data_IF_525122954398
#
_entry.id   IF_525122954398
#
_cell.length_a   1.000
_cell.length_b   1.000
_cell.length_c   1.000
_cell.angle_alpha   90.00
_cell.angle_beta   90.00
_cell.angle_gamma   90.00
#
_symmetry.space_group_name_H-M   'P 1'
#
loop_
_entity.id
_entity.type
_entity.pdbx_description
1 polymer ?
#
# COMPACT_ATOMS: atom_id res chain seq x y z
N UNK A 1 9.11 -8.37 12.86
CA UNK A 1 7.91 -7.58 12.47
C UNK A 1 8.02 -6.13 13.47
N UNK A 2 8.19 -6.36 15.09
CA UNK A 2 7.70 -5.21 15.45
C UNK A 2 8.99 -4.76 15.83
N UNK A 3 9.84 -5.54 15.85
CA UNK A 3 11.30 -5.66 16.49
C UNK A 3 12.47 -4.60 15.45
N UNK A 4 11.53 -4.16 14.78
CA UNK A 4 12.93 -3.26 13.95
C UNK A 4 13.47 -1.58 14.88
N UNK A 5 12.66 -1.71 15.90
CA UNK A 5 12.63 -0.68 16.63
C UNK A 5 13.54 -0.83 17.78
N UNK A 6 13.95 -2.46 18.18
CA UNK A 6 14.19 -2.97 18.97
C UNK A 6 15.72 -3.46 18.84
N UNK A 7 16.40 -3.87 19.87
CA UNK A 7 17.56 -4.38 19.99
C UNK A 7 18.13 -4.83 18.38
N UNK A 8 17.32 -5.92 17.91
CA UNK A 8 17.37 -6.50 16.55
C UNK A 8 17.69 -5.94 15.24
N UNK A 9 17.32 -4.46 15.09
CA UNK A 9 17.50 -3.43 14.54
C UNK A 9 18.69 -2.62 14.65
N UNK A 10 20.09 -3.33 15.43
CA UNK A 10 21.17 -3.02 15.73
C UNK A 10 21.81 -3.57 13.93
N UNK A 11 21.58 -4.57 13.91
CA UNK A 11 22.06 -4.75 11.88
C UNK A 11 21.76 -3.94 11.11
N UNK A 12 20.53 -3.12 11.52
CA UNK A 12 19.93 -1.94 10.35
C UNK A 12 21.16 -0.69 10.95
N UNK A 13 21.74 -0.65 12.04
CA UNK A 13 22.51 0.33 12.51
C UNK A 13 23.88 -0.17 12.07
N UNK A 14 24.64 -0.61 12.23
CA UNK A 14 25.64 -0.96 11.53
C UNK A 14 25.51 -1.30 10.01
N UNK A 15 24.51 -1.17 9.57
CA UNK A 15 24.98 -1.35 7.99
C UNK A 15 24.35 0.37 7.67
N UNK A 16 24.21 0.86 7.79
CA UNK A 16 23.52 2.03 7.20
C UNK A 16 24.18 3.11 8.51
N UNK A 17 24.70 2.76 9.64
CA UNK A 17 25.15 3.92 10.05
C UNK A 17 24.14 4.57 11.25
N UNK A 18 24.65 5.13 12.59
CA UNK A 18 23.78 5.52 13.69
C UNK A 18 22.78 6.35 13.48
N UNK A 19 23.41 7.56 13.01
CA UNK A 19 22.98 8.31 12.39
C UNK A 19 21.17 8.07 11.32
N UNK A 20 21.85 7.55 10.46
CA UNK A 20 20.77 6.74 9.47
C UNK A 20 19.64 6.40 10.20
N UNK A 21 19.94 5.56 11.07
CA UNK A 21 19.16 4.38 12.17
C UNK A 21 18.59 5.45 13.08
N UNK A 22 19.02 6.47 13.43
CA UNK A 22 18.19 7.18 14.41
C UNK A 22 17.27 8.01 14.02
N UNK A 23 17.44 8.82 12.31
CA UNK A 23 16.67 9.20 11.35
C UNK A 23 15.49 8.52 11.60
N UNK A 24 15.25 6.57 11.14
CA UNK A 24 14.50 6.41 10.94
C UNK A 24 13.39 6.26 12.14
N UNK A 25 14.60 6.03 13.66
CA UNK A 25 13.54 5.66 14.52
C UNK A 25 12.91 7.35 15.07
N UNK A 26 13.29 8.46 14.48
CA UNK A 26 12.67 9.49 14.73
C UNK A 26 11.43 9.92 13.49
N UNK A 27 11.47 9.05 12.80
CA UNK A 27 9.91 8.93 11.54
C UNK A 27 9.15 8.12 12.00
N UNK A 28 9.22 7.29 13.21
CA UNK A 28 8.72 6.40 13.50
C UNK A 28 8.22 7.11 14.81
N UNK A 29 8.79 7.82 15.95
CA UNK A 29 8.36 8.89 16.75
C UNK A 29 7.10 9.78 16.28
N UNK A 30 7.83 10.45 15.03
CA UNK A 30 6.82 11.33 14.34
C UNK A 30 5.41 10.50 14.14
N UNK A 31 4.98 9.52 13.59
CA UNK A 31 3.84 9.09 13.57
C UNK A 31 2.72 8.61 14.67
N UNK A 32 3.83 8.30 16.19
CA UNK A 32 3.46 7.83 17.06
C UNK A 32 2.90 9.16 17.87
N UNK A 33 3.50 10.25 17.96
CA UNK A 33 3.00 11.62 18.24
C UNK A 33 1.99 12.20 17.14
N UNK A 34 1.58 11.41 15.63
CA UNK A 34 0.92 11.96 14.93
C UNK A 34 -0.72 11.23 15.84
N UNK A 35 -0.36 9.81 15.48
CA UNK A 35 -1.66 8.83 16.49
C UNK A 35 -1.96 9.51 17.23
N UNK A 36 -0.89 9.87 18.72
CA UNK A 36 -1.99 10.42 19.72
C UNK A 36 -2.67 11.34 19.99
N UNK A 37 -2.07 12.52 19.12
CA UNK A 37 -2.74 13.60 19.09
C UNK A 37 -3.20 13.95 18.23
N UNK A 38 -3.24 13.97 16.89
CA UNK A 38 -4.28 14.12 15.91
C UNK A 38 -5.74 13.97 16.45
N UNK A 39 -6.68 14.70 16.21
CA UNK A 39 -8.42 14.52 15.77
C UNK A 39 -8.12 13.15 14.93
N UNK A 40 -9.26 12.68 15.41
CA UNK A 40 -9.80 11.38 14.82
C UNK A 40 -9.81 11.51 13.33
N UNK A 41 -10.60 12.30 12.59
CA UNK A 41 -10.96 12.82 11.53
C UNK A 41 -9.34 13.22 10.46
N UNK A 42 -8.31 13.06 11.40
CA UNK A 42 -6.86 13.92 10.82
C UNK A 42 -5.96 12.67 11.03
N UNK A 43 -6.55 11.81 11.71
CA UNK A 43 -5.81 10.84 12.28
C UNK A 43 -5.04 9.54 11.49
N UNK A 44 -4.17 9.38 10.59
CA UNK A 44 -3.50 8.71 9.15
C UNK A 44 -3.99 7.40 9.79
N UNK A 45 -3.08 6.59 11.01
CA UNK A 45 -3.61 5.56 11.01
C UNK A 45 -4.92 4.87 11.40
N UNK A 46 -5.63 6.07 12.07
CA UNK A 46 -7.06 5.79 12.47
C UNK A 46 -7.95 5.67 10.97
N UNK A 47 -7.97 6.87 10.18
CA UNK A 47 -8.37 6.60 8.73
C UNK A 47 -8.08 5.12 7.90
N UNK A 48 -6.82 5.04 7.92
CA UNK A 48 -6.49 3.84 7.18
C UNK A 48 -6.93 2.71 7.78
N UNK A 49 -7.10 2.34 8.88
CA UNK A 49 -7.48 1.12 9.92
C UNK A 49 -8.74 1.41 9.06
N UNK A 50 -10.06 2.30 9.67
CA UNK A 50 -11.18 2.39 9.74
C UNK A 50 -11.54 1.97 7.82
N UNK A 51 -10.81 2.41 6.94
CA UNK A 51 -11.03 2.18 5.42
C UNK A 51 -10.96 1.03 5.48
N UNK A 52 -9.92 0.36 5.85
CA UNK A 52 -9.55 -1.17 5.99
C UNK A 52 -10.63 -2.08 6.34
N UNK A 53 -11.10 -1.80 7.82
CA UNK A 53 -12.21 -2.02 8.04
C UNK A 53 -13.43 -2.25 7.18
N UNK A 54 -13.73 -0.87 6.23
CA UNK A 54 -14.96 -0.71 5.63
C UNK A 54 -14.74 -1.53 4.57
N UNK A 55 -13.36 -1.95 3.83
CA UNK A 55 -13.72 -2.59 2.06
C UNK A 55 -13.52 -4.25 3.01
N UNK A 56 -12.98 -4.42 3.80
CA UNK A 56 -12.75 -5.82 4.37
C UNK A 56 -14.43 -6.65 4.88
N UNK A 57 -15.02 -5.73 6.18
CA UNK A 57 -16.02 -6.56 6.35
C UNK A 57 -17.66 -5.65 6.05
N UNK A 58 -17.41 -4.88 5.52
CA UNK A 58 -18.86 -4.21 4.39
C UNK A 58 -19.04 -4.31 2.89
N UNK A 59 -17.79 -4.00 2.30
CA UNK A 59 -17.89 -4.17 1.13
C UNK A 59 -17.55 -5.96 0.69
N UNK A 60 -17.18 -6.79 1.54
CA UNK A 60 -16.18 -8.18 1.55
C UNK A 60 -15.38 -8.24 0.42
N UNK A 61 -14.60 -7.13 1.06
CA UNK A 61 -13.15 -7.09 -0.44
C UNK A 61 -11.70 -7.49 0.70
N UNK A 62 -11.83 -8.74 0.78
CA UNK A 62 -10.58 -9.21 1.22
C UNK A 62 -9.42 -9.66 0.32
N UNK A 63 -8.62 -8.43 -0.16
CA UNK A 63 -7.51 -8.30 -0.81
C UNK A 63 -7.37 -6.64 -1.00
N UNK A 64 -5.96 -6.39 -0.43
CA UNK A 64 -5.11 -5.07 -0.84
C UNK A 64 -4.29 -4.96 -1.53
N UNK A 65 -3.64 -4.23 -2.30
CA UNK A 65 -2.02 -3.91 -2.58
C UNK A 65 -1.37 -2.48 -2.36
N UNK A 66 -0.38 -3.17 -2.13
CA UNK A 66 0.48 -1.93 -1.83
C UNK A 66 1.56 -1.64 -3.13
N UNK A 67 1.73 -0.72 -3.29
CA UNK A 67 2.52 -0.61 -4.08
C UNK A 67 3.57 0.86 -4.35
N UNK A 68 4.77 0.77 -3.82
CA UNK A 68 5.61 1.50 -3.49
C UNK A 68 6.25 2.01 -5.18
N UNK A 69 5.97 3.31 -5.49
CA UNK A 69 7.21 3.71 -6.94
C UNK A 69 8.20 3.89 -5.96
N UNK A 70 9.05 3.35 -6.06
CA UNK A 70 10.24 3.33 -5.16
C UNK A 70 11.40 1.81 -5.29
N UNK A 71 12.48 2.07 -5.90
CA UNK A 71 13.03 0.78 -5.64
C UNK A 71 13.81 0.30 -4.21
N UNK A 72 13.73 1.60 -3.66
CA UNK A 72 14.27 1.36 -2.11
C UNK A 72 13.36 0.56 -1.34
N UNK A 73 11.61 1.08 -1.08
CA UNK A 73 10.44 0.20 -0.84
C UNK A 73 10.03 -0.81 -1.49
N UNK A 74 11.08 -1.99 -2.76
CA UNK A 74 10.44 -2.97 -3.29
C UNK A 74 10.10 -3.91 -2.11
N UNK A 75 10.49 -4.35 -1.03
CA UNK A 75 10.62 -5.45 -0.80
C UNK A 75 9.42 -5.06 1.09
N UNK A 76 8.95 -3.50 0.56
CA UNK A 76 7.76 -2.82 2.22
C UNK A 76 6.86 -4.17 1.68
N UNK A 77 5.79 -4.17 0.93
CA UNK A 77 5.10 -5.12 0.76
C UNK A 77 5.20 -6.47 1.17
N UNK A 78 6.02 -7.44 0.74
CA UNK A 78 6.98 -8.49 1.78
C UNK A 78 6.90 -8.72 3.24
N UNK A 79 7.10 -7.26 3.56
CA UNK A 79 7.66 -6.97 4.79
C UNK A 79 5.78 -6.26 5.33
N UNK A 80 5.08 -5.68 4.98
CA UNK A 80 3.52 -5.56 5.25
C UNK A 80 2.89 -7.06 5.23
N UNK A 81 3.15 -7.80 4.44
CA UNK A 81 2.84 -9.63 4.67
C UNK A 81 2.72 -9.93 5.79
N UNK A 82 4.19 -10.16 6.28
CA UNK A 82 4.08 -10.22 7.12
C UNK A 82 3.61 -9.82 8.87
N UNK A 83 3.91 -8.16 8.43
CA UNK A 83 3.19 -7.40 9.44
C UNK A 83 1.58 -7.40 9.76
N UNK A 84 1.28 -7.54 8.77
CA UNK A 84 -0.53 -7.31 8.57
C UNK A 84 -0.90 -8.89 9.34
N UNK A 85 -0.56 -9.58 7.93
CA UNK A 85 -1.44 -11.01 7.28
C UNK A 85 -0.90 -11.77 8.71
N UNK A 86 0.23 -11.79 9.21
CA UNK A 86 0.42 -12.81 10.45
C UNK A 86 0.04 -12.45 11.68
N UNK A 87 -0.06 -10.83 11.64
CA UNK A 87 -1.15 -10.43 13.11
C UNK A 87 -2.20 -10.58 12.81
N UNK A 88 -3.11 -10.28 11.93
CA UNK A 88 -4.68 -10.08 11.85
C UNK A 88 -5.06 -11.49 11.28
N UNK A 89 -4.20 -12.72 10.64
CA UNK A 89 -4.81 -13.71 10.77
C UNK A 89 -4.94 -14.85 11.83
N UNK A 90 -6.01 -14.42 12.21
CA UNK A 90 -6.28 -15.13 13.46
C UNK A 90 -8.17 -15.62 13.38
N UNK A 91 -8.08 -16.90 13.60
CA UNK A 91 -9.68 -17.29 13.74
C UNK A 91 -10.69 -17.40 15.13
N UNK A 92 -9.74 -16.90 16.22
CA UNK A 92 -10.21 -17.19 17.51
C UNK A 92 -9.46 -15.85 18.28
N UNK A 93 -10.91 -15.30 19.11
CA UNK A 93 -10.92 -14.39 19.82
C UNK A 93 -9.91 -14.79 20.68
N UNK A 94 -9.85 -13.55 21.95
CA UNK A 94 -8.69 -13.74 23.25
C UNK A 94 -9.10 -14.82 24.17
N UNK A 95 -10.69 -14.45 23.72
CA UNK A 95 -11.47 -15.32 24.70
C UNK A 95 -12.19 -16.62 24.60
N UNK A 96 -10.90 -17.21 23.16
CA UNK A 96 -10.70 -18.51 22.67
C UNK A 96 -11.91 -18.98 21.98
N UNK A 97 -13.00 -18.57 21.81
CA UNK A 97 -14.55 -18.23 20.74
C UNK A 97 -13.90 -17.76 19.64
N UNK A 98 -14.81 -18.65 18.48
CA UNK A 98 -14.15 -18.46 16.80
C UNK A 98 -14.46 -17.27 16.57
N UNK A 99 -13.76 -16.81 15.57
CA UNK A 99 -14.27 -15.73 14.85
C UNK A 99 -15.67 -16.08 13.44
N UNK A 100 -16.70 -15.45 13.55
CA UNK A 100 -17.44 -15.26 13.31
C UNK A 100 -18.46 -14.92 12.28
N UNK A 101 -18.52 -13.15 12.81
CA UNK A 101 -19.00 -12.35 12.81
C UNK A 101 -18.22 -11.09 11.87
N UNK A 102 -17.16 -11.43 11.57
CA UNK A 102 -16.08 -10.48 10.58
C UNK A 102 -14.95 -11.05 10.19
N UNK A 103 -14.13 -10.28 9.31
CA UNK A 103 -13.05 -10.99 8.67
C UNK A 103 -11.94 -10.40 9.29
N UNK A 104 -11.23 -10.90 9.14
CA UNK A 104 -9.78 -10.53 10.15
C UNK A 104 -8.77 -9.39 9.62
N UNK A 105 -8.70 -9.63 8.11
CA UNK A 105 -7.68 -8.83 7.43
C UNK A 105 -7.38 -9.44 5.94
N UNK A 106 -7.27 -8.44 5.11
CA UNK A 106 -6.96 -8.88 3.86
C UNK A 106 -6.27 -9.75 3.56
N UNK A 107 -5.84 -10.45 2.23
CA UNK A 107 -4.71 -10.70 1.66
C UNK A 107 -3.66 -9.73 1.23
N UNK A 108 -2.88 -9.15 1.81
CA UNK A 108 -2.34 -7.76 1.71
C UNK A 108 -0.56 -8.27 0.55
N UNK A 109 -0.80 -7.85 -0.82
CA UNK A 109 0.40 -8.01 -2.37
C UNK A 109 0.79 -6.78 -2.93
N UNK A 110 1.77 -6.76 -3.38
CA UNK A 110 2.28 -5.58 -3.74
C UNK A 110 4.04 -6.00 -4.55
N UNK A 111 4.27 -4.70 -4.97
CA UNK A 111 5.77 -4.62 -5.32
C UNK A 111 6.08 -3.49 -6.15
N UNK A 112 7.39 -3.24 -6.28
CA UNK A 112 7.63 -2.09 -7.21
C UNK A 112 6.86 -1.65 -8.44
N UNK A 113 6.36 -0.51 -8.42
CA UNK A 113 5.39 0.49 -9.22
C UNK A 113 5.49 0.45 -10.72
N UNK A 114 6.59 0.10 -11.28
CA UNK A 114 6.84 0.22 -12.74
C UNK A 114 7.11 -1.80 -13.14
N UNK A 115 7.44 -2.31 -12.17
CA UNK A 115 7.53 -4.24 -12.34
C UNK A 115 6.19 -4.84 -12.45
N UNK A 116 5.43 -4.06 -11.04
CA UNK A 116 4.17 -4.60 -11.23
C UNK A 116 2.79 -4.23 -12.46
N UNK A 117 3.03 -2.90 -12.87
CA UNK A 117 2.41 -3.03 -13.96
C UNK A 117 2.04 -4.03 -15.15
N UNK A 118 3.75 -4.71 -15.19
CA UNK A 118 3.57 -6.04 -16.49
C UNK A 118 3.18 -7.31 -15.55
N UNK A 119 2.94 -6.98 -14.30
CA UNK A 119 2.73 -8.36 -13.37
C UNK A 119 1.05 -8.46 -13.35
N UNK A 120 0.21 -7.78 -12.17
CA UNK A 120 -1.19 -7.75 -11.96
C UNK A 120 -1.92 -6.30 -12.41
N UNK A 121 -1.69 -5.16 -13.05
CA UNK A 121 -2.77 -4.52 -12.76
C UNK A 121 -3.31 -4.52 -14.23
N UNK A 122 -3.64 -5.74 -14.84
CA UNK A 122 -4.25 -5.78 -15.91
C UNK A 122 -5.80 -6.48 -14.69
N UNK A 123 -5.43 -7.11 -13.65
CA UNK A 123 -6.11 -7.53 -12.60
C UNK A 123 -6.50 -6.22 -12.18
N UNK A 124 -6.09 -5.24 -11.39
CA UNK A 124 -6.45 -3.99 -11.24
C UNK A 124 -7.36 -3.42 -12.03
N UNK A 125 -7.45 -3.07 -13.18
CA UNK A 125 -7.70 -2.49 -14.41
C UNK A 125 -9.22 -3.15 -14.29
N UNK A 126 -9.18 -3.92 -14.98
CA UNK A 126 -10.12 -4.76 -15.87
C UNK A 126 -10.63 -6.67 -14.96
N UNK A 127 -10.07 -6.67 -13.75
CA UNK A 127 -10.73 -7.46 -13.09
C UNK A 127 -12.03 -7.84 -12.57
N UNK A 128 -12.63 -8.67 -12.22
CA UNK A 128 -14.23 -8.66 -11.73
C UNK A 128 -14.28 -8.24 -10.31
N UNK A 129 -13.36 -8.07 -9.43
CA UNK A 129 -13.50 -8.05 -8.48
C UNK A 129 -12.54 -6.97 -7.86
N UNK A 130 -12.61 -5.35 -7.15
CA UNK A 130 -12.22 -4.47 -6.72
C UNK A 130 -11.12 -4.95 -5.79
N UNK A 131 -10.00 -4.01 -6.20
CA UNK A 131 -8.90 -4.23 -4.95
C UNK A 131 -8.49 -2.97 -4.75
N UNK A 132 -8.23 -2.46 -3.30
CA UNK A 132 -7.94 -1.02 -2.68
C UNK A 132 -6.81 -1.03 -2.96
N UNK A 133 -5.96 0.47 -3.60
CA UNK A 133 -4.42 0.22 -3.70
C UNK A 133 -4.23 1.24 -3.06
N UNK A 134 -3.01 1.39 -2.19
CA UNK A 134 -1.86 2.01 -2.00
C UNK A 134 -0.87 2.43 -2.22
N UNK A 135 -0.78 3.34 -3.24
CA UNK A 135 0.34 4.10 -3.83
C UNK A 135 1.18 4.99 -3.09
N UNK A 136 2.77 4.13 -2.85
CA UNK A 136 3.57 5.13 -2.34
C UNK A 136 4.75 5.61 -3.04
N UNK A 137 4.52 7.16 -2.76
CA UNK A 137 5.24 7.98 -4.10
C UNK A 137 6.46 8.61 -3.14
N UNK A 138 7.77 8.25 -3.58
CA UNK A 138 8.58 9.24 -3.03
C UNK A 138 8.47 11.18 -3.55
N UNK A 139 8.76 11.56 -2.36
CA UNK A 139 8.75 13.30 -2.98
C UNK A 139 9.93 13.77 -3.82
N UNK A 140 10.85 12.90 -3.67
CA UNK A 140 12.13 13.59 -3.52
C UNK A 140 12.97 11.70 -4.17
N UNK A 141 13.75 11.96 -5.47
CA UNK A 141 14.72 10.54 -5.27
C UNK A 141 15.79 11.22 -4.96
N UNK A 142 16.60 10.07 -4.32
CA UNK A 142 17.55 9.92 -4.04
C UNK A 142 19.08 9.90 -4.67
N UNK A 143 18.52 9.64 -6.34
CA UNK A 143 19.09 9.31 -7.79
C UNK A 143 18.47 9.86 -8.52
N UNK A 144 18.97 11.43 -8.69
CA UNK A 144 18.51 12.06 -9.68
C UNK A 144 19.25 11.70 -11.03
N UNK A 145 18.68 11.23 -11.97
CA UNK A 145 18.97 11.15 -13.53
C UNK A 145 17.93 11.61 -14.00
N UNK A 146 18.01 12.94 -15.22
CA UNK A 146 17.61 13.56 -15.92
C UNK A 146 16.11 13.78 -15.36
N UNK A 147 14.64 13.33 -16.11
CA UNK A 147 13.69 13.48 -16.48
C UNK A 147 13.04 12.13 -15.71
N UNK A 148 14.01 11.25 -14.78
CA UNK A 148 13.75 9.83 -14.80
C UNK A 148 11.98 9.95 -13.57
N UNK A 149 12.63 11.08 -12.13
CA UNK A 149 11.85 11.39 -11.53
C UNK A 149 10.65 11.29 -11.59
N UNK A 150 10.29 12.62 -12.48
CA UNK A 150 9.54 13.62 -13.17
C UNK A 150 8.46 12.79 -13.93
N UNK A 151 8.99 11.54 -14.79
CA UNK A 151 8.48 10.75 -15.19
C UNK A 151 7.91 10.15 -14.49
N UNK A 152 8.21 9.48 -13.27
CA UNK A 152 7.80 8.56 -12.41
C UNK A 152 6.38 8.89 -11.56
N UNK A 153 6.53 10.22 -11.43
CA UNK A 153 5.70 11.01 -10.59
C UNK A 153 4.40 10.61 -11.87
N UNK A 154 4.56 11.33 -12.76
CA UNK A 154 3.31 11.52 -13.99
C UNK A 154 3.31 10.00 -14.35
N UNK A 155 3.48 8.77 -14.05
CA UNK A 155 3.34 7.40 -14.43
C UNK A 155 2.24 6.77 -13.56
N UNK A 156 2.51 7.25 -12.21
CA UNK A 156 2.42 6.67 -10.99
C UNK A 156 0.69 7.99 -11.04
N UNK A 157 0.40 8.59 -10.34
CA UNK A 157 -0.54 9.52 -10.91
C UNK A 157 -1.42 9.35 -11.72
N UNK A 158 -1.00 9.24 -13.20
CA UNK A 158 -1.43 8.52 -13.92
C UNK A 158 -2.42 7.20 -13.76
N UNK A 159 -1.67 6.12 -12.96
CA UNK A 159 -2.27 4.98 -12.85
C UNK A 159 -3.40 5.17 -11.99
N UNK A 160 -3.50 6.29 -10.56
CA UNK A 160 -4.18 6.30 -9.64
C UNK A 160 -5.03 6.90 -10.64
N UNK A 161 -5.33 7.96 -11.34
CA UNK A 161 -6.58 8.61 -12.03
C UNK A 161 -7.08 7.88 -12.56
N UNK A 162 -6.33 6.93 -13.71
CA UNK A 162 -7.42 5.79 -14.40
C UNK A 162 -7.90 4.73 -13.68
N UNK A 163 -7.50 4.58 -12.13
CA UNK A 163 -8.41 3.39 -11.39
C UNK A 163 -9.07 4.08 -10.64
N UNK A 164 -9.45 5.82 -10.41
CA UNK A 164 -10.38 6.05 -9.76
C UNK A 164 -11.51 6.58 -10.84
N UNK A 165 -10.97 7.06 -11.78
CA UNK A 165 -11.90 7.24 -13.12
C UNK A 165 -12.74 6.26 -13.69
N UNK A 166 -11.88 4.94 -14.47
CA UNK A 166 -12.58 3.96 -14.78
C UNK A 166 -12.57 4.63 -16.15
N UNK A 167 -13.56 3.51 -17.26
CA UNK A 167 -14.39 3.91 -18.08
C UNK A 167 -15.55 3.66 -18.65
N UNK A 168 -16.35 4.39 -18.97
CA UNK A 168 -17.57 3.64 -18.91
C UNK A 168 -17.67 3.17 -20.47
N UNK A 169 -18.46 1.28 -20.97
CA UNK A 169 -18.77 1.14 -21.94
C UNK A 169 -18.63 1.81 -23.22
N UNK A 170 -19.50 3.19 -22.98
CA UNK A 170 -19.40 4.37 -24.18
C UNK A 170 -18.44 4.40 -24.75
N UNK A 171 -17.79 5.11 -24.05
CA UNK A 171 -16.41 5.37 -24.00
C UNK A 171 -15.02 4.39 -24.46
N UNK A 172 -15.54 3.25 -24.13
CA UNK A 172 -14.67 2.36 -24.09
C UNK A 172 -14.80 1.77 -25.84
N UNK A 173 -16.50 1.79 -26.23
CA UNK A 173 -16.63 1.32 -27.35
C UNK A 173 -16.29 2.73 -28.60
N UNK A 174 -16.49 3.49 -27.87
CA UNK A 174 -15.84 4.81 -28.89
C UNK A 174 -14.26 5.03 -29.48
N UNK A 175 -12.98 4.30 -28.16
CA UNK A 175 -12.17 4.74 -28.34
C UNK A 175 -11.85 3.44 -29.86
N UNK A 176 -12.40 1.90 -29.16
CA UNK A 176 -12.34 0.94 -30.03
C UNK A 176 -12.53 1.03 -31.31
N UNK A 177 -13.76 1.88 -31.68
CA UNK A 177 -13.92 2.23 -32.91
C UNK A 177 -13.15 3.21 -33.81
N UNK A 178 -12.77 4.15 -32.80
CA UNK A 178 -11.89 5.18 -33.42
C UNK A 178 -10.16 4.19 -33.52
N UNK A 179 -9.98 3.52 -33.12
CA UNK A 179 -8.65 2.28 -33.52
C UNK A 179 -8.97 1.68 -34.53
N UNK A 180 -9.96 1.40 -35.10
CA UNK A 180 -10.75 0.47 -36.26
C UNK A 180 -10.72 -0.92 -35.95
N UNK A 181 -11.16 -1.01 -34.28
CA UNK A 181 -11.55 -2.65 -33.54
C UNK A 181 -12.96 -2.34 -33.53
N UNK A 182 -13.60 -3.80 -34.01
CA UNK A 182 -15.04 -3.91 -33.74
C UNK A 182 -15.48 -4.55 -32.70
#
# INVERSE_FOLDING_TARGET
>A
RYSLWSAIGLSIAIAVGYENFHELLRGAEAMDNHFRTAPLEQNIPVIMALLGIWYNDYYNIHRYAVIPYDQYLKFLPAYLQQLDMESNGKSVRLDNRKITDYATGPALFGGAGTDVQHSFFQLLHQGTEPVPVDFIIPAVSHNEIGKHHEILLANVLAQAEALMKGKTPDEAAAELRAAGKD
#
